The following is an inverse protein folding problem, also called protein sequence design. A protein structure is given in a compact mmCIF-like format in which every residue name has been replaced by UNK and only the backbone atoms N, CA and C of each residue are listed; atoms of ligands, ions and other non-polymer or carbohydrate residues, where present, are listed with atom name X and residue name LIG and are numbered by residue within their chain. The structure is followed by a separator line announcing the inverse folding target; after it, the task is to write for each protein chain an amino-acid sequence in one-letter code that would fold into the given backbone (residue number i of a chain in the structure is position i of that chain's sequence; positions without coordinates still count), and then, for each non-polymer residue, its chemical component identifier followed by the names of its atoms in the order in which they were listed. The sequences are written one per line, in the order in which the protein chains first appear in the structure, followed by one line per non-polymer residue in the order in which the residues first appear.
data_IF_217237378105
#
_entry.id   IF_217237378105
#
_cell.length_a   1.000
_cell.length_b   1.000
_cell.length_c   1.000
_cell.angle_alpha   90.00
_cell.angle_beta   90.00
_cell.angle_gamma   90.00
#
_symmetry.space_group_name_H-M   'P 1'
#
loop_
_entity.id
_entity.type
_entity.pdbx_description
1 polymer ?
#
# COMPACT_ATOMS: atom_id res chain seq x y z
N UNK A 1 38.52 -28.51 -6.45
CA UNK A 1 38.64 -27.55 -5.04
C UNK A 1 36.82 -26.87 -5.25
N UNK A 2 36.29 -27.26 -4.50
CA UNK A 2 35.01 -26.43 -4.15
C UNK A 2 35.33 -25.12 -3.36
N UNK A 3 35.33 -23.89 -4.06
CA UNK A 3 35.80 -22.47 -3.12
C UNK A 3 34.35 -22.48 -2.68
N UNK A 4 34.98 -22.19 -1.14
CA UNK A 4 34.18 -22.49 0.03
C UNK A 4 33.96 -20.66 0.08
N UNK A 5 32.63 -20.49 0.03
CA UNK A 5 32.25 -18.82 0.08
C UNK A 5 32.56 -18.36 1.63
N UNK A 6 33.34 -17.60 1.55
CA UNK A 6 33.62 -17.03 3.01
C UNK A 6 32.49 -16.40 3.19
N UNK A 7 31.84 -16.79 4.65
CA UNK A 7 30.51 -16.33 4.88
C UNK A 7 30.41 -15.46 5.91
N UNK A 8 31.35 -14.56 6.81
CA UNK A 8 31.92 -14.02 7.55
C UNK A 8 30.86 -12.43 7.97
N UNK A 9 30.59 -11.98 6.74
CA UNK A 9 30.48 -10.91 6.00
C UNK A 9 28.71 -11.22 5.07
N UNK A 10 28.36 -11.99 5.25
CA UNK A 10 27.18 -12.38 4.13
C UNK A 10 26.07 -12.30 4.81
N UNK A 11 24.58 -12.29 4.68
CA UNK A 11 23.35 -12.57 4.67
C UNK A 11 22.95 -13.26 3.66
N UNK A 12 21.86 -14.42 3.52
CA UNK A 12 21.13 -14.80 2.85
C UNK A 12 19.53 -14.46 2.81
N UNK A 13 19.01 -14.98 2.17
CA UNK A 13 17.63 -14.59 1.76
C UNK A 13 16.74 -14.83 3.20
N UNK A 14 16.78 -15.86 3.51
CA UNK A 14 16.49 -17.15 5.04
C UNK A 14 16.24 -15.82 6.45
N UNK A 15 17.95 -15.14 6.24
CA UNK A 15 17.89 -14.44 7.39
C UNK A 15 16.65 -13.57 7.90
N UNK A 16 15.76 -13.24 6.92
CA UNK A 16 14.73 -11.97 7.10
C UNK A 16 13.45 -12.68 6.18
N UNK A 17 12.53 -11.72 7.40
CA UNK A 17 10.76 -12.10 7.43
C UNK A 17 10.52 -11.53 5.93
N UNK A 18 11.08 -10.03 5.94
CA UNK A 18 10.41 -8.80 5.30
C UNK A 18 10.35 -9.02 3.76
N UNK A 19 9.41 -9.35 2.96
CA UNK A 19 9.37 -9.47 1.70
C UNK A 19 10.47 -8.74 0.57
N UNK A 20 10.21 -7.36 1.24
CA UNK A 20 10.87 -6.11 0.78
C UNK A 20 12.44 -6.19 0.94
N UNK A 21 12.93 -6.46 2.24
CA UNK A 21 14.21 -7.09 2.28
C UNK A 21 15.00 -8.28 1.32
N UNK A 22 13.94 -9.02 1.43
CA UNK A 22 14.34 -10.32 0.52
C UNK A 22 14.40 -10.06 -1.19
N UNK A 23 13.54 -8.87 -1.40
CA UNK A 23 13.88 -8.32 -2.70
C UNK A 23 14.94 -7.83 -3.18
N UNK A 24 15.25 -7.12 -1.75
CA UNK A 24 17.01 -6.18 -2.22
C UNK A 24 17.70 -7.06 -2.08
N UNK A 25 17.94 -8.40 -1.24
CA UNK A 25 18.36 -9.16 -1.78
C UNK A 25 18.99 -10.15 -2.68
N UNK A 26 17.48 -10.40 -3.79
CA UNK A 26 17.69 -11.16 -4.96
C UNK A 26 18.39 -9.67 -6.06
N UNK A 27 18.01 -8.96 -5.86
CA UNK A 27 18.30 -7.56 -7.09
C UNK A 27 19.64 -7.17 -6.79
N UNK A 28 20.05 -7.26 -5.33
CA UNK A 28 21.63 -6.22 -5.28
C UNK A 28 22.72 -7.35 -4.86
N UNK A 29 21.97 -9.13 -4.40
CA UNK A 29 23.04 -9.83 -4.06
C UNK A 29 23.93 -10.99 -5.17
N UNK A 30 24.05 -12.52 -4.89
CA UNK A 30 24.58 -13.12 -5.76
C UNK A 30 23.61 -14.52 -5.58
N UNK A 31 23.52 -14.64 -6.80
CA UNK A 31 22.72 -16.47 -6.48
C UNK A 31 23.83 -17.59 -6.65
N UNK A 32 23.60 -17.88 -5.07
CA UNK A 32 24.22 -19.27 -4.76
C UNK A 32 23.77 -20.85 -4.78
N UNK A 33 24.05 -21.68 -6.24
CA UNK A 33 23.72 -22.27 -6.93
C UNK A 33 24.60 -23.44 -6.81
N UNK A 34 24.25 -24.46 -6.59
CA UNK A 34 25.36 -25.99 -6.88
C UNK A 34 26.37 -25.92 -6.17
N UNK A 35 26.28 -25.08 -4.45
CA UNK A 35 27.68 -25.05 -3.82
C UNK A 35 26.94 -25.12 -2.76
N UNK A 36 27.90 -25.45 -1.65
CA UNK A 36 27.87 -25.68 -0.30
C UNK A 36 27.88 -24.67 -0.10
N UNK A 37 26.89 -23.70 0.82
CA UNK A 37 27.02 -22.44 1.85
C UNK A 37 26.20 -22.81 2.76
N UNK A 38 27.01 -22.01 3.83
CA UNK A 38 26.35 -22.30 5.20
C UNK A 38 26.26 -20.69 6.03
N UNK A 39 25.04 -20.13 6.38
CA UNK A 39 25.01 -19.23 6.39
C UNK A 39 25.15 -18.72 8.05
N UNK A 40 26.35 -17.72 8.66
CA UNK A 40 26.73 -17.85 10.44
C UNK A 40 25.77 -17.31 10.44
N UNK A 41 24.75 -16.27 9.90
CA UNK A 41 23.91 -15.51 10.71
C UNK A 41 22.65 -16.10 11.07
N UNK A 42 21.56 -17.13 10.31
CA UNK A 42 20.94 -17.37 10.56
C UNK A 42 20.70 -19.31 10.25
N UNK A 43 22.22 -19.53 10.36
CA UNK A 43 22.75 -20.76 10.26
C UNK A 43 21.93 -22.11 9.06
N UNK A 44 21.28 -21.05 8.39
CA UNK A 44 20.82 -22.28 6.72
C UNK A 44 21.78 -21.96 6.03
N UNK A 45 21.91 -24.00 5.77
CA UNK A 45 22.56 -24.53 4.99
C UNK A 45 22.18 -24.68 3.85
N UNK A 46 22.60 -24.65 2.22
CA UNK A 46 22.09 -24.78 0.75
C UNK A 46 22.32 -26.44 0.57
N UNK A 47 22.46 -27.32 1.79
CA UNK A 47 23.15 -28.66 1.59
C UNK A 47 22.28 -29.50 3.06
N UNK A 48 21.67 -31.09 3.15
CA UNK A 48 21.60 -31.80 4.01
C UNK A 48 22.94 -32.84 3.96
N UNK A 49 23.86 -32.96 4.75
CA UNK A 49 24.87 -33.69 5.01
C UNK A 49 24.26 -35.23 5.04
N UNK A 50 23.56 -35.56 5.54
CA UNK A 50 23.00 -36.67 5.61
C UNK A 50 22.02 -37.21 4.34
N UNK A 51 21.63 -36.45 3.38
CA UNK A 51 20.91 -36.48 1.94
C UNK A 51 22.42 -36.81 0.86
N UNK A 52 23.36 -36.16 0.96
CA UNK A 52 24.45 -36.12 0.00
C UNK A 52 25.08 -37.52 0.62
N UNK A 53 25.39 -37.67 1.82
CA UNK A 53 26.52 -39.14 2.38
C UNK A 53 25.05 -40.49 1.60
N UNK A 54 24.18 -40.47 1.43
CA UNK A 54 22.73 -41.15 0.84
C UNK A 54 22.51 -41.18 -0.26
N UNK A 55 22.97 -40.06 -0.83
CA UNK A 55 22.93 -40.38 -2.60
C UNK A 55 24.23 -40.93 -2.94
N UNK A 56 25.62 -40.39 -1.95
CA UNK A 56 26.50 -41.01 -2.46
C UNK A 56 27.17 -42.77 -2.18
N UNK A 57 26.04 -43.29 -1.20
CA UNK A 57 25.80 -44.49 -0.95
C UNK A 57 25.13 -45.31 -1.51
N UNK A 58 24.00 -44.90 -2.56
CA UNK A 58 22.89 -45.23 -3.43
C UNK A 58 23.75 -45.37 -4.66
N UNK A 59 24.90 -44.29 -5.12
CA UNK A 59 25.93 -44.57 -6.18
C UNK A 59 26.89 -45.10 -6.00
N UNK A 60 27.37 -45.59 -4.83
CA UNK A 60 28.36 -46.37 -4.39
C UNK A 60 27.97 -48.01 -4.61
N UNK A 61 26.76 -48.36 -3.95
CA UNK A 61 26.38 -49.48 -4.50
C UNK A 61 25.53 -49.91 -5.70
N UNK A 62 25.18 -49.16 -6.60
CA UNK A 62 25.27 -49.34 -7.90
C UNK A 62 26.37 -49.65 -9.01
N UNK A 63 27.80 -48.59 -8.48
CA UNK A 63 29.01 -49.32 -8.97
C UNK A 63 29.31 -50.65 -8.68
N UNK A 64 29.06 -50.84 -7.14
CA UNK A 64 29.40 -52.07 -6.51
C UNK A 64 29.15 -53.42 -7.75
N UNK A 65 27.59 -53.30 -8.13
CA UNK A 65 26.95 -54.03 -8.33
C UNK A 65 27.05 -54.22 -9.79
N UNK A 66 27.44 -53.26 -10.51
CA UNK A 66 28.12 -53.22 -12.12
C UNK A 66 28.92 -54.10 -11.97
N UNK A 67 30.02 -53.84 -11.05
CA UNK A 67 32.04 -54.53 -10.81
C UNK A 67 31.33 -55.63 -10.61
N UNK A 68 30.24 -56.31 -9.96
CA UNK A 68 30.42 -57.63 -9.62
C UNK A 68 29.69 -58.13 -10.30
N UNK A 69 28.53 -57.71 -11.31
CA UNK A 69 28.17 -58.26 -12.41
C UNK A 69 29.59 -58.35 -13.84
N UNK A 70 30.47 -57.74 -13.71
CA UNK A 70 31.63 -57.30 -14.73
C UNK A 70 32.74 -58.67 -14.66
N UNK A 71 32.71 -58.96 -13.31
CA UNK A 71 33.57 -60.12 -13.42
C UNK A 71 33.60 -61.36 -13.42
N UNK A 72 33.64 -61.83 -14.66
CA UNK A 72 33.79 -63.73 -14.59
C UNK A 72 34.58 -64.13 -14.51
N UNK A 73 36.11 -63.57 -14.03
CA UNK A 73 36.94 -64.18 -13.89
C UNK A 73 37.93 -64.57 -12.82
N UNK A 74 38.54 -66.10 -12.55
CA UNK A 74 38.80 -67.19 -11.50
C UNK A 74 39.83 -65.91 -10.66
N UNK A 75 40.92 -65.13 -11.18
CA UNK A 75 41.86 -64.29 -10.63
C UNK A 75 41.69 -63.33 -9.64
N UNK A 76 40.58 -62.97 -9.52
CA UNK A 76 39.78 -61.79 -8.59
C UNK A 76 39.83 -62.08 -6.97
N UNK A 77 39.03 -63.46 -7.02
CA UNK A 77 38.59 -63.96 -5.73
C UNK A 77 39.97 -63.28 -4.73
N UNK A 78 41.20 -63.28 -4.58
CA UNK A 78 42.13 -62.79 -3.76
C UNK A 78 42.31 -61.08 -3.79
N UNK A 79 41.70 -60.13 -4.52
CA UNK A 79 42.24 -58.85 -4.61
C UNK A 79 40.74 -58.15 -4.40
N UNK A 80 39.08 -58.92 -4.80
CA UNK A 80 38.36 -57.82 -4.46
C UNK A 80 37.86 -56.63 -3.49
N UNK A 81 37.96 -57.04 -2.05
CA UNK A 81 37.68 -56.06 -1.33
C UNK A 81 38.37 -55.02 -1.23
N UNK A 82 40.15 -55.21 -1.48
CA UNK A 82 40.55 -54.11 -1.70
C UNK A 82 40.48 -53.13 -3.09
N UNK A 83 39.91 -53.91 -4.03
CA UNK A 83 39.38 -52.99 -5.24
C UNK A 83 38.34 -52.12 -4.89
N UNK A 84 37.44 -53.00 -4.17
CA UNK A 84 35.81 -52.17 -4.07
C UNK A 84 36.22 -51.30 -2.74
N UNK A 85 37.40 -51.34 -2.00
CA UNK A 85 37.51 -50.48 -1.09
C UNK A 85 38.25 -48.82 -1.83
N UNK A 86 39.32 -49.52 -3.00
CA UNK A 86 39.58 -48.21 -3.41
C UNK A 86 38.67 -47.85 -4.35
N UNK A 87 37.76 -47.99 -5.03
CA UNK A 87 37.15 -47.49 -6.21
C UNK A 87 35.81 -46.90 -5.15
N UNK A 88 35.31 -47.71 -3.67
CA UNK A 88 34.65 -46.48 -2.65
C UNK A 88 35.07 -45.09 -2.81
N UNK A 89 36.79 -45.41 -2.00
CA UNK A 89 37.04 -44.06 -1.79
C UNK A 89 37.24 -42.78 -3.08
N UNK A 90 37.45 -43.61 -4.50
CA UNK A 90 37.40 -42.78 -5.72
C UNK A 90 35.96 -42.16 -6.34
N UNK A 91 34.87 -43.25 -5.55
CA UNK A 91 33.75 -43.08 -5.74
C UNK A 91 33.21 -41.46 -4.88
N UNK A 92 33.32 -41.99 -3.34
CA UNK A 92 33.33 -40.92 -2.76
C UNK A 92 33.61 -39.90 -2.95
N UNK A 93 34.89 -39.39 -3.25
CA UNK A 93 35.48 -38.15 -3.77
C UNK A 93 35.25 -37.34 -5.04
N UNK A 94 34.80 -38.26 -5.96
CA UNK A 94 34.24 -38.16 -7.66
C UNK A 94 32.51 -37.37 -7.47
N UNK A 95 31.99 -38.41 -6.54
CA UNK A 95 30.25 -37.79 -6.88
C UNK A 95 29.68 -37.10 -6.33
N UNK A 96 30.85 -36.72 -4.79
CA UNK A 96 30.33 -35.98 -3.79
C UNK A 96 29.72 -34.76 -4.55
N UNK A 97 30.64 -33.89 -5.18
CA UNK A 97 30.34 -32.84 -5.93
C UNK A 97 29.38 -33.01 -7.06
N UNK A 98 29.17 -34.06 -7.62
CA UNK A 98 27.67 -34.18 -8.18
C UNK A 98 26.57 -34.12 -7.83
N UNK A 99 26.42 -35.12 -6.40
CA UNK A 99 25.16 -35.17 -5.55
C UNK A 99 25.02 -33.77 -4.79
N UNK A 100 26.22 -32.78 -4.39
CA UNK A 100 26.17 -31.70 -4.11
C UNK A 100 25.46 -30.88 -5.20
N UNK A 101 25.50 -30.77 -6.50
CA UNK A 101 25.12 -30.05 -7.46
C UNK A 101 23.85 -30.54 -7.55
N UNK A 102 23.36 -31.63 -7.15
CA UNK A 102 21.82 -32.25 -7.79
C UNK A 102 20.78 -31.94 -6.39
N UNK A 103 21.13 -31.69 -5.24
CA UNK A 103 20.86 -31.80 -3.86
C UNK A 103 20.51 -30.25 -3.22
N UNK A 104 21.86 -29.57 -3.86
CA UNK A 104 21.89 -28.36 -2.82
C UNK A 104 20.89 -27.57 -3.77
N UNK A 105 20.22 -26.93 -2.26
CA UNK A 105 19.18 -25.68 -2.26
C UNK A 105 20.03 -24.51 -3.24
N UNK A 106 19.07 -23.98 -3.97
CA UNK A 106 19.52 -22.06 -4.71
C UNK A 106 19.18 -21.45 -3.54
N UNK A 107 19.88 -20.05 -2.96
CA UNK A 107 19.47 -19.35 -2.33
C UNK A 107 20.24 -18.19 -2.69
N UNK A 108 19.96 -16.64 -2.25
CA UNK A 108 20.35 -15.68 -2.33
C UNK A 108 20.99 -15.13 -1.58
N UNK A 109 22.78 -13.93 -1.43
CA UNK A 109 23.35 -14.12 -0.12
C UNK A 109 23.79 -12.32 -0.64
N UNK A 110 24.17 -11.99 0.25
CA UNK A 110 24.43 -9.82 0.04
C UNK A 110 25.58 -9.93 0.89
N UNK A 111 26.19 -8.91 1.04
CA UNK A 111 27.62 -8.81 1.59
C UNK A 111 26.61 -7.92 2.36
N UNK A 112 27.31 -7.80 3.87
CA UNK A 112 26.84 -6.71 4.56
C UNK A 112 26.78 -5.28 4.62
N UNK A 113 28.03 -4.92 3.81
CA UNK A 113 28.20 -3.44 3.73
C UNK A 113 26.74 -2.93 2.38
N UNK A 114 26.70 -3.87 1.55
CA UNK A 114 25.69 -3.65 0.43
C UNK A 114 24.60 -3.77 1.04
N UNK A 115 24.44 -4.80 1.82
CA UNK A 115 22.85 -3.96 2.65
C UNK A 115 22.61 -3.10 3.41
N UNK A 116 23.63 -2.88 4.54
CA UNK A 116 23.88 -1.60 5.35
C UNK A 116 23.16 -0.08 4.27
N UNK A 117 23.98 -0.23 2.88
CA UNK A 117 23.97 0.91 2.14
C UNK A 117 22.48 0.94 2.01
N UNK A 118 21.83 -0.27 1.50
CA UNK A 118 20.79 -0.30 0.80
C UNK A 118 19.71 -0.18 2.09
N UNK A 119 19.74 -0.34 3.27
CA UNK A 119 18.84 -0.21 4.57
C UNK A 119 18.72 1.11 4.63
N UNK A 120 20.25 1.55 5.00
CA UNK A 120 20.07 3.31 4.81
C UNK A 120 19.31 4.28 3.83
N UNK A 121 19.46 3.93 2.43
CA UNK A 121 18.93 4.31 1.30
C UNK A 121 17.59 4.32 1.74
N UNK A 122 16.92 3.53 2.85
CA UNK A 122 14.90 3.07 2.45
C UNK A 122 14.96 4.05 3.97
N UNK A 123 15.50 4.33 4.68
CA UNK A 123 15.55 5.26 5.53
C UNK A 123 15.64 6.32 5.27
N UNK A 124 16.47 6.88 4.92
CA UNK A 124 16.59 8.13 4.59
C UNK A 124 15.69 8.87 3.82
N UNK A 125 15.10 7.84 2.44
CA UNK A 125 14.05 8.58 1.93
C UNK A 125 12.75 9.25 2.78
N UNK A 126 12.64 8.74 4.20
CA UNK A 126 11.61 8.60 5.28
C UNK A 126 12.36 10.08 6.46
N UNK A 127 13.35 9.86 6.70
CA UNK A 127 14.09 9.91 7.78
C UNK A 127 15.42 11.39 7.65
N UNK A 128 15.90 11.89 8.19
CA UNK A 128 17.12 12.61 7.83
C UNK A 128 17.90 12.59 9.45
N UNK A 129 19.38 12.52 9.28
CA UNK A 129 19.73 12.73 10.73
C UNK A 129 20.45 13.72 11.30
N UNK A 130 20.03 13.77 12.57
CA UNK A 130 19.76 14.91 13.47
C UNK A 130 21.00 16.06 13.23
N UNK A 131 22.52 14.96 13.17
CA UNK A 131 24.15 15.79 12.82
C UNK A 131 23.48 17.37 12.01
N UNK A 132 23.15 16.95 10.60
CA UNK A 132 22.44 18.08 9.86
C UNK A 132 22.14 19.08 10.90
N UNK A 133 21.19 19.25 11.15
CA UNK A 133 20.31 20.50 12.23
C UNK A 133 20.73 20.24 13.50
N UNK A 134 21.76 19.64 14.10
CA UNK A 134 22.25 19.83 15.48
C UNK A 134 21.39 20.15 16.67
N UNK A 135 20.08 19.30 16.43
CA UNK A 135 19.13 19.38 17.31
C UNK A 135 19.60 18.75 18.74
N UNK A 136 20.40 17.59 18.99
CA UNK A 136 21.02 16.85 19.14
C UNK A 136 21.91 17.27 20.25
N UNK A 137 22.52 18.37 19.56
CA UNK A 137 23.96 18.79 20.29
C UNK A 137 23.02 19.97 21.14
N UNK A 138 22.01 20.71 21.29
CA UNK A 138 21.70 21.70 22.04
C UNK A 138 20.85 21.23 22.92
N UNK A 139 20.21 20.28 22.67
CA UNK A 139 19.28 19.01 23.99
C UNK A 139 20.02 18.55 25.18
N UNK A 140 21.38 17.61 24.35
CA UNK A 140 22.11 17.26 25.57
C UNK A 140 22.77 18.42 26.41
N UNK A 141 22.74 19.62 26.23
CA UNK A 141 23.94 20.25 27.04
C UNK A 141 22.37 21.16 28.14
N UNK A 142 20.99 20.98 27.99
CA UNK A 142 20.23 22.03 28.65
C UNK A 142 19.18 21.42 29.36
N UNK A 143 18.69 20.02 29.47
CA UNK A 143 17.79 19.47 29.36
C UNK A 143 17.68 17.81 30.00
N UNK A 144 18.69 17.49 30.55
CA UNK A 144 18.73 16.22 31.23
C UNK A 144 18.70 16.43 32.54
N UNK A 145 17.38 16.65 32.86
CA UNK A 145 17.29 16.63 34.37
C UNK A 145 16.59 15.10 34.67
N UNK A 146 16.94 14.38 35.70
CA UNK A 146 16.72 12.81 36.06
C UNK A 146 15.98 12.40 35.91
N UNK A 147 14.57 13.37 35.69
CA UNK A 147 13.47 12.44 35.50
C UNK A 147 12.57 12.69 34.21
N UNK A 148 13.30 12.26 33.17
CA UNK A 148 12.40 12.51 31.50
C UNK A 148 13.39 11.14 31.29
N UNK A 149 12.29 10.02 31.69
CA UNK A 149 12.09 8.32 30.94
C UNK A 149 12.38 8.33 29.37
N UNK A 150 12.69 9.21 28.36
CA UNK A 150 13.35 8.99 27.14
C UNK A 150 13.89 10.73 26.43
N UNK A 151 15.21 10.54 25.86
CA UNK A 151 15.08 11.49 24.89
C UNK A 151 14.53 12.41 24.36
N UNK A 152 13.61 11.19 23.69
CA UNK A 152 12.87 11.21 22.21
C UNK A 152 11.56 12.50 22.75
N UNK A 153 11.28 12.91 23.32
CA UNK A 153 10.23 13.58 23.82
C UNK A 153 10.23 14.76 23.18
N UNK A 154 11.23 15.05 22.83
CA UNK A 154 11.08 16.25 21.12
C UNK A 154 10.02 16.07 20.19
N UNK A 155 9.34 16.26 19.75
CA UNK A 155 8.36 16.03 18.34
C UNK A 155 9.11 15.77 17.40
N UNK A 156 9.04 14.69 16.55
CA UNK A 156 9.57 13.90 15.60
C UNK A 156 10.95 13.61 15.73
N UNK A 157 11.37 13.58 16.59
CA UNK A 157 12.23 12.82 16.66
C UNK A 157 12.51 11.16 17.14
N UNK A 158 13.27 10.17 16.31
CA UNK A 158 12.91 9.04 16.76
C UNK A 158 14.15 8.35 16.96
N UNK A 159 14.58 7.25 17.73
CA UNK A 159 15.64 6.26 17.64
C UNK A 159 16.01 5.75 16.15
N UNK A 160 16.89 5.20 16.38
CA UNK A 160 16.89 3.94 14.86
C UNK A 160 16.12 2.69 15.43
N UNK A 161 15.85 1.78 16.75
CA UNK A 161 15.42 1.22 16.90
C UNK A 161 13.56 1.17 16.29
N UNK A 162 13.34 2.82 17.05
CA UNK A 162 11.98 2.79 16.65
C UNK A 162 11.63 3.00 15.10
N UNK A 163 12.57 3.83 13.97
CA UNK A 163 12.76 3.71 13.01
C UNK A 163 12.38 2.18 12.32
N UNK A 164 13.54 1.41 12.82
CA UNK A 164 13.46 0.39 11.89
C UNK A 164 12.49 -0.30 12.23
N UNK A 165 11.80 -0.90 13.66
CA UNK A 165 10.47 -1.52 14.12
C UNK A 165 9.68 -0.79 13.03
N UNK A 166 9.10 0.83 12.77
CA UNK A 166 8.45 0.66 11.97
C UNK A 166 8.82 0.67 10.92
N UNK A 167 9.81 0.62 9.75
CA UNK A 167 10.10 0.33 8.54
C UNK A 167 9.95 -1.39 8.62
N UNK A 168 10.88 -1.57 9.28
CA UNK A 168 10.79 -2.86 8.90
C UNK A 168 10.17 -4.70 9.86
N UNK A 169 9.51 -3.83 10.45
CA UNK A 169 9.00 -5.11 10.97
C UNK A 169 9.42 -5.75 11.89
N UNK A 170 9.04 -7.12 11.87
CA UNK A 170 9.96 -8.22 12.41
C UNK A 170 11.36 -8.12 12.63
N UNK A 171 11.51 -7.80 11.08
CA UNK A 171 13.51 -7.47 10.90
C UNK A 171 14.06 -6.88 11.41
N UNK A 172 13.44 -5.60 12.46
CA UNK A 172 13.56 -4.13 12.50
C UNK A 172 14.57 -3.84 13.52
N UNK A 173 14.62 -4.82 14.55
CA UNK A 173 16.18 -5.45 15.46
C UNK A 173 17.09 -5.84 14.76
N UNK A 174 17.27 -6.65 14.10
CA UNK A 174 18.18 -7.25 12.91
C UNK A 174 18.77 -6.10 12.39
N UNK A 175 17.96 -5.27 11.75
CA UNK A 175 18.65 -4.13 11.07
C UNK A 175 19.02 -3.07 11.90
N UNK A 176 18.53 -3.08 12.96
CA UNK A 176 18.95 -1.33 13.98
C UNK A 176 20.55 -2.05 14.84
N UNK A 177 21.03 -3.47 14.53
CA UNK A 177 22.19 -4.20 15.00
C UNK A 177 22.69 -4.39 13.94
N UNK A 178 22.64 -4.06 12.60
CA UNK A 178 23.30 -4.10 11.51
C UNK A 178 23.67 -2.60 11.25
N UNK A 179 23.12 -1.82 11.50
CA UNK A 179 23.59 0.03 11.88
C UNK A 179 24.24 0.23 12.66
N UNK A 180 23.95 -0.08 13.59
CA UNK A 180 24.78 0.76 14.84
C UNK A 180 25.99 0.27 14.91
N UNK A 181 26.62 -1.21 14.49
CA UNK A 181 28.01 -1.23 14.30
C UNK A 181 28.73 -0.07 13.42
N UNK A 182 28.02 0.69 12.55
CA UNK A 182 28.60 1.53 11.46
C UNK A 182 28.21 3.09 11.98
N UNK A 183 27.32 3.37 12.98
CA UNK A 183 26.96 5.15 13.25
C UNK A 183 26.95 5.47 14.69
N UNK A 184 27.47 4.28 15.52
CA UNK A 184 27.74 4.80 17.11
C UNK A 184 26.36 5.39 17.46
N UNK A 185 25.47 5.13 17.10
CA UNK A 185 23.74 5.85 17.36
C UNK A 185 23.90 5.42 19.16
N UNK A 186 23.90 6.04 19.65
CA UNK A 186 23.13 5.97 20.98
C UNK A 186 21.75 7.16 21.38
N UNK A 187 20.92 7.03 21.12
CA UNK A 187 19.51 8.11 21.27
C UNK A 187 19.29 9.12 20.29
N UNK A 188 17.61 8.91 20.08
CA UNK A 188 17.03 9.67 18.98
C UNK A 188 17.69 10.51 17.78
N UNK A 189 18.48 9.97 17.36
CA UNK A 189 19.23 10.59 15.98
C UNK A 189 18.96 11.19 14.67
N UNK A 190 17.34 10.56 14.29
CA UNK A 190 16.35 10.51 13.22
C UNK A 190 15.51 11.26 13.14
N UNK A 191 15.13 12.77 12.29
CA UNK A 191 13.94 13.23 12.51
C UNK A 191 13.47 12.53 10.97
N UNK A 192 12.01 12.15 11.57
CA UNK A 192 11.17 12.26 10.68
C UNK A 192 10.92 13.92 8.83
N UNK A 193 10.97 13.81 8.02
CA UNK A 193 10.99 14.62 6.88
C UNK A 193 9.93 15.37 6.78
N UNK A 194 8.22 14.60 7.92
CA UNK A 194 6.94 14.93 7.72
C UNK A 194 7.41 16.33 8.96
N UNK A 195 8.24 16.42 10.01
CA UNK A 195 8.33 17.09 11.03
C UNK A 195 8.66 19.21 10.46
N UNK A 196 7.79 19.33 10.57
CA UNK A 196 8.42 21.40 10.42
C UNK A 196 8.86 21.34 11.95
N UNK A 197 9.75 22.39 12.15
CA UNK A 197 10.17 22.55 13.35
C UNK A 197 9.69 23.58 14.30
N UNK A 198 9.08 24.36 13.09
CA UNK A 198 8.36 25.64 13.92
C UNK A 198 7.03 24.96 13.78
N UNK A 199 6.33 24.66 13.08
CA UNK A 199 4.64 23.97 12.65
C UNK A 199 4.18 22.71 13.19
N UNK A 200 5.42 22.19 13.71
CA UNK A 200 4.94 20.45 13.86
C UNK A 200 4.71 19.75 12.71
N UNK A 201 3.46 18.84 12.61
CA UNK A 201 3.23 18.13 11.74
C UNK A 201 3.29 18.88 10.18
N UNK A 202 3.86 18.66 9.43
CA UNK A 202 3.90 19.71 7.73
C UNK A 202 2.77 19.79 7.30
N UNK A 203 1.85 18.82 7.64
CA UNK A 203 0.60 18.49 6.84
C UNK A 203 -0.66 18.86 7.59
N UNK A 204 -0.88 18.66 9.06
CA UNK A 204 -1.60 19.12 9.51
C UNK A 204 -2.93 18.18 9.57
N UNK A 205 -3.90 18.47 10.45
CA UNK A 205 -5.10 17.33 10.29
C UNK A 205 -6.04 17.60 9.51
N UNK A 206 -6.73 16.54 9.04
CA UNK A 206 -8.17 16.86 7.99
C UNK A 206 -9.48 17.47 9.12
N UNK A 207 -9.19 17.03 10.80
CA UNK A 207 -10.12 17.19 11.35
C UNK A 207 -9.83 18.63 11.42
N UNK A 208 -8.48 19.42 11.37
CA UNK A 208 -8.52 20.72 11.85
C UNK A 208 -8.82 22.02 10.41
N UNK A 209 -9.11 21.49 9.25
CA UNK A 209 -9.36 22.24 8.01
C UNK A 209 -11.01 21.78 8.76
N UNK A 210 -11.29 20.81 8.90
CA UNK A 210 -13.18 20.73 9.17
C UNK A 210 -13.46 21.99 10.60
N UNK A 211 -12.73 21.86 10.75
CA UNK A 211 -13.08 23.00 12.43
C UNK A 211 -12.93 24.32 11.64
N UNK A 212 -12.26 24.68 11.22
CA UNK A 212 -12.18 26.01 10.59
C UNK A 212 -13.02 26.28 9.53
N UNK A 213 -13.22 25.18 8.28
CA UNK A 213 -14.21 25.92 7.40
C UNK A 213 -15.53 25.63 8.23
N UNK A 214 -15.83 25.07 8.91
CA UNK A 214 -17.10 24.90 9.48
C UNK A 214 -17.49 26.05 10.50
N UNK A 215 -16.58 26.15 11.26
CA UNK A 215 -16.91 27.04 12.29
C UNK A 215 -15.99 29.05 11.53
N UNK A 216 -14.93 29.11 11.48
CA UNK A 216 -14.30 30.14 11.33
C UNK A 216 -14.24 30.40 9.99
N UNK A 217 -13.97 29.96 8.78
CA UNK A 217 -13.87 30.56 7.54
C UNK A 217 -13.67 29.55 6.65
N UNK A 218 -15.08 29.84 5.40
CA UNK A 218 -15.00 28.73 4.68
C UNK A 218 -14.10 28.55 3.25
N UNK A 219 -13.99 29.90 3.10
CA UNK A 219 -13.15 30.52 1.49
C UNK A 219 -12.33 30.92 1.63
N UNK A 220 -11.83 31.79 2.79
CA UNK A 220 -10.91 32.78 2.22
C UNK A 220 -9.70 32.87 3.28
N UNK A 221 -8.88 32.35 3.03
CA UNK A 221 -7.55 32.99 4.18
C UNK A 221 -7.65 33.71 5.23
N UNK A 222 -7.37 33.52 6.56
CA UNK A 222 -6.79 34.22 7.72
C UNK A 222 -5.73 33.84 8.46
N UNK A 223 -4.86 34.69 9.32
CA UNK A 223 -4.02 34.64 10.15
C UNK A 223 -3.80 33.53 10.27
N UNK A 224 -4.47 32.63 11.00
CA UNK A 224 -4.12 30.98 11.73
C UNK A 224 -4.32 30.10 10.55
N UNK A 225 -5.16 30.09 9.52
CA UNK A 225 -4.95 29.25 8.60
C UNK A 225 -5.44 29.81 7.09
N UNK A 226 -4.51 28.53 5.80
CA UNK A 226 -4.63 29.06 5.19
C UNK A 226 -5.22 28.09 4.10
N UNK A 227 -6.37 28.52 3.73
CA UNK A 227 -7.24 27.69 3.52
C UNK A 227 -7.09 27.33 1.63
N UNK A 228 -6.25 28.20 1.31
CA UNK A 228 -5.89 27.67 0.04
C UNK A 228 -4.67 27.20 -0.34
N UNK A 229 -4.02 26.93 0.41
CA UNK A 229 -2.28 26.39 0.66
C UNK A 229 -2.52 24.61 1.27
N UNK A 230 -3.36 25.06 2.02
CA UNK A 230 -4.09 23.78 2.78
C UNK A 230 -4.35 22.60 1.81
N UNK A 231 -5.40 23.33 0.86
CA UNK A 231 -6.25 22.51 -0.62
C UNK A 231 -5.19 22.34 -1.61
N UNK A 232 -4.16 23.29 -1.56
CA UNK A 232 -3.04 22.73 -2.70
C UNK A 232 -2.40 21.59 -2.39
N UNK A 233 -1.64 21.60 -1.13
CA UNK A 233 -0.97 21.00 -0.77
C UNK A 233 -1.73 19.01 0.10
N UNK A 234 -2.73 19.42 -0.02
CA UNK A 234 -4.03 18.18 0.01
C UNK A 234 -4.42 17.65 -1.52
N UNK A 235 -4.21 18.57 -2.76
CA UNK A 235 -4.59 18.18 -3.95
C UNK A 235 -3.14 17.05 -4.30
N UNK A 236 -1.82 17.37 -4.06
CA UNK A 236 -1.33 17.21 -4.48
C UNK A 236 -0.38 15.76 -4.20
N UNK A 237 -1.30 15.44 -2.76
CA UNK A 237 -1.25 13.92 -2.62
C UNK A 237 -2.06 12.89 -3.77
N UNK A 238 -2.87 13.46 -4.44
CA UNK A 238 -3.90 12.37 -5.15
C UNK A 238 -3.39 12.55 -6.79
N UNK A 239 -3.60 11.28 -7.11
CA UNK A 239 -3.35 11.36 -8.81
C UNK A 239 -4.60 11.66 -9.64
N UNK A 240 -4.14 12.53 -10.66
CA UNK A 240 -4.87 12.93 -11.74
C UNK A 240 -4.83 11.75 -12.77
N UNK A 241 -6.07 11.43 -13.31
CA UNK A 241 -6.18 9.91 -14.07
C UNK A 241 -7.15 11.29 -15.27
N UNK A 242 -6.81 10.58 -16.79
CA UNK A 242 -7.55 11.06 -18.16
C UNK A 242 -8.70 9.90 -18.02
N UNK A 243 -9.44 9.44 -17.52
CA UNK A 243 -10.29 9.16 -18.33
C UNK A 243 -11.26 9.36 -20.22
N UNK A 244 -10.77 8.40 -20.81
CA UNK A 244 -11.17 8.46 -22.29
C UNK A 244 -12.81 7.96 -22.32
N UNK A 245 -13.60 9.30 -23.32
CA UNK A 245 -14.87 9.01 -23.62
C UNK A 245 -15.13 7.63 -24.28
N UNK A 246 -14.10 7.54 -24.49
CA UNK A 246 -14.14 5.73 -25.89
C UNK A 246 -14.52 4.88 -24.58
N UNK A 247 -15.55 4.36 -25.00
CA UNK A 247 -16.38 2.74 -24.11
C UNK A 247 -16.12 2.95 -22.40
N UNK A 248 -16.35 4.33 -21.47
CA UNK A 248 -16.18 4.06 -20.81
C UNK A 248 -17.91 4.75 -20.37
N UNK A 249 -18.76 3.83 -19.65
CA UNK A 249 -20.15 4.08 -18.82
C UNK A 249 -20.12 4.07 -17.85
N UNK A 250 -21.08 4.86 -17.10
CA UNK A 250 -21.46 5.23 -16.30
C UNK A 250 -23.06 5.33 -16.07
N UNK A 251 -23.32 4.89 -14.68
CA UNK A 251 -24.83 4.58 -14.38
C UNK A 251 -25.40 5.70 -13.38
N UNK A 252 -26.54 5.69 -13.23
CA UNK A 252 -27.46 6.55 -11.93
C UNK A 252 -28.77 6.03 -11.72
N UNK A 253 -29.04 5.77 -10.67
CA UNK A 253 -30.14 5.68 -10.36
C UNK A 253 -31.08 6.33 -9.57
N UNK A 254 -32.28 6.31 -9.57
CA UNK A 254 -33.60 7.24 -9.24
C UNK A 254 -34.74 6.05 -8.84
N UNK A 255 -35.32 6.22 -7.41
CA UNK A 255 -36.23 5.56 -6.85
C UNK A 255 -37.77 6.49 -7.36
N UNK A 256 -38.79 5.38 -8.11
CA UNK A 256 -39.59 5.41 -8.98
C UNK A 256 -40.94 5.58 -7.98
N UNK A 257 -41.02 6.59 -7.16
CA UNK A 257 -42.20 6.98 -5.85
C UNK A 257 -43.57 7.15 -6.28
N UNK A 258 -43.81 7.47 -8.08
CA UNK A 258 -44.98 7.63 -8.60
C UNK A 258 -45.10 7.46 -9.79
N UNK A 259 -46.14 7.17 -10.59
CA UNK A 259 -46.53 7.22 -11.90
C UNK A 259 -46.46 7.96 -12.52
N UNK A 260 -46.35 9.79 -11.92
CA UNK A 260 -46.10 11.01 -12.58
C UNK A 260 -43.61 10.87 -12.99
N UNK A 261 -43.01 10.36 -12.02
CA UNK A 261 -42.13 9.92 -11.76
C UNK A 261 -41.92 9.04 -13.22
N UNK A 262 -42.38 7.78 -13.40
CA UNK A 262 -41.68 7.24 -14.43
C UNK A 262 -42.04 7.43 -15.72
N UNK A 263 -43.55 8.68 -15.56
CA UNK A 263 -43.77 8.89 -17.28
C UNK A 263 -42.85 10.18 -16.93
N UNK A 264 -42.73 10.99 -16.54
CA UNK A 264 -41.39 12.02 -16.69
C UNK A 264 -40.24 11.53 -17.36
N UNK A 265 -39.98 10.63 -16.34
CA UNK A 265 -38.50 9.89 -16.98
C UNK A 265 -38.76 9.30 -18.21
N UNK A 266 -40.32 8.63 -18.55
CA UNK A 266 -40.12 7.84 -20.12
C UNK A 266 -39.99 9.14 -21.26
N UNK A 267 -40.61 10.26 -20.69
CA UNK A 267 -40.60 11.52 -21.46
C UNK A 267 -39.83 12.09 -21.67
N UNK A 268 -38.20 12.79 -20.61
CA UNK A 268 -37.18 12.97 -20.97
C UNK A 268 -35.39 12.02 -19.81
N UNK A 269 -35.99 11.21 -20.04
CA UNK A 269 -34.95 10.04 -19.71
C UNK A 269 -33.41 10.90 -19.18
N UNK A 270 -32.90 11.93 -20.07
CA UNK A 270 -31.67 12.52 -20.06
C UNK A 270 -31.54 13.46 -18.89
N UNK A 271 -32.70 14.62 -18.76
CA UNK A 271 -33.33 15.15 -17.68
C UNK A 271 -33.26 14.69 -16.32
N UNK A 272 -34.29 13.50 -16.26
CA UNK A 272 -34.81 12.87 -15.57
C UNK A 272 -33.84 12.21 -14.31
N UNK A 273 -32.75 11.90 -15.18
CA UNK A 273 -31.61 10.72 -14.45
C UNK A 273 -30.67 11.47 -14.38
N UNK A 274 -30.37 12.31 -15.39
CA UNK A 274 -29.11 12.88 -14.93
C UNK A 274 -29.06 14.15 -14.46
N UNK A 275 -28.00 14.72 -14.24
CA UNK A 275 -27.90 15.97 -12.93
C UNK A 275 -28.85 16.67 -12.75
N UNK A 276 -29.10 17.65 -12.17
CA UNK A 276 -30.26 17.99 -11.43
C UNK A 276 -30.36 19.88 -12.56
N UNK A 277 -31.22 19.59 -13.49
CA UNK A 277 -30.93 21.10 -14.41
C UNK A 277 -31.61 21.97 -14.04
N UNK A 278 -30.71 23.60 -14.22
CA UNK A 278 -30.61 24.88 -13.75
C UNK A 278 -32.05 25.14 -12.78
N UNK A 279 -33.00 25.11 -13.73
CA UNK A 279 -34.58 25.28 -13.61
C UNK A 279 -35.18 24.46 -12.25
N UNK A 280 -34.24 23.45 -12.09
CA UNK A 280 -34.99 22.67 -10.70
C UNK A 280 -33.78 22.90 -9.26
N UNK A 281 -32.93 23.47 -9.68
CA UNK A 281 -31.58 23.47 -8.33
C UNK A 281 -32.80 24.68 -7.51
N UNK A 282 -33.46 25.75 -7.30
CA UNK A 282 -33.84 25.95 -6.00
C UNK A 282 -34.59 25.03 -5.30
N UNK A 283 -34.97 23.36 -5.79
CA UNK A 283 -35.28 22.76 -5.27
C UNK A 283 -34.35 21.68 -4.39
N UNK A 284 -33.33 21.85 -4.83
CA UNK A 284 -32.27 20.95 -4.49
C UNK A 284 -31.68 20.87 -3.02
N UNK A 285 -31.37 19.78 -2.62
CA UNK A 285 -30.85 19.63 -1.39
C UNK A 285 -29.47 19.83 -1.40
N UNK A 286 -28.79 19.97 -0.20
CA UNK A 286 -27.75 19.94 0.40
C UNK A 286 -27.02 18.57 0.06
N UNK A 287 -25.87 17.91 -0.74
CA UNK A 287 -25.99 16.84 -0.90
C UNK A 287 -24.04 16.87 -0.39
N UNK A 288 -23.42 15.85 -0.06
CA UNK A 288 -21.84 15.75 0.37
C UNK A 288 -20.83 16.66 -0.36
N UNK A 289 -21.36 16.96 -1.95
CA UNK A 289 -20.25 17.81 -2.67
C UNK A 289 -20.36 18.90 -3.19
N UNK A 290 -21.89 18.96 -3.36
CA UNK A 290 -22.58 19.97 -3.83
C UNK A 290 -23.63 20.48 -3.03
N UNK A 291 -23.73 22.02 -2.29
CA UNK A 291 -24.18 23.01 -1.76
C UNK A 291 -25.40 23.06 -2.55
N UNK A 292 -26.64 23.77 -2.18
CA UNK A 292 -27.90 24.26 -2.29
C UNK A 292 -27.47 25.19 -3.71
N UNK A 293 -28.38 24.79 -4.81
CA UNK A 293 -27.86 26.04 -5.74
C UNK A 293 -26.87 25.52 -6.60
N UNK A 294 -25.96 24.59 -6.75
CA UNK A 294 -24.92 24.08 -7.01
C UNK A 294 -25.44 22.65 -7.44
N UNK A 295 -25.14 21.92 -9.26
CA UNK A 295 -25.86 20.64 -9.31
C UNK A 295 -24.89 20.19 -9.89
N UNK A 296 -23.77 19.41 -9.58
CA UNK A 296 -22.71 17.70 -9.88
C UNK A 296 -23.45 16.68 -10.16
N UNK A 297 -23.46 16.03 -10.88
CA UNK A 297 -23.49 14.81 -11.42
C UNK A 297 -22.92 13.85 -10.90
N UNK A 298 -24.12 12.54 -10.01
CA UNK A 298 -23.08 11.49 -9.43
C UNK A 298 -23.59 10.42 -10.12
N UNK A 299 -22.81 9.38 -10.12
CA UNK A 299 -22.76 8.62 -11.00
C UNK A 299 -21.99 7.32 -10.76
N UNK A 300 -21.90 5.74 -10.66
CA UNK A 300 -21.03 4.82 -10.45
C UNK A 300 -20.97 4.19 -11.93
N UNK A 301 -19.58 3.51 -11.73
CA UNK A 301 -19.30 2.91 -12.66
C UNK A 301 -20.05 1.67 -13.01
N UNK A 302 -21.08 0.82 -11.94
CA UNK A 302 -21.80 -0.59 -12.33
C UNK A 302 -23.10 0.06 -11.73
N UNK A 303 -24.02 -0.95 -11.85
CA UNK A 303 -25.50 -0.53 -11.54
C UNK A 303 -25.59 -1.51 -10.50
N UNK A 304 -24.55 -2.31 -9.63
CA UNK A 304 -25.06 -2.55 -8.49
C UNK A 304 -24.54 -1.60 -7.15
N UNK A 305 -23.36 -0.71 -7.59
CA UNK A 305 -23.09 0.48 -6.87
C UNK A 305 -24.21 1.90 -6.58
N UNK A 306 -24.98 1.96 -8.13
CA UNK A 306 -25.56 2.88 -7.87
C UNK A 306 -27.26 2.59 -7.09
N UNK A 307 -27.39 0.93 -7.35
CA UNK A 307 -28.33 0.83 -6.53
C UNK A 307 -28.03 0.49 -5.09
N UNK A 308 -27.06 0.50 -4.51
CA UNK A 308 -26.44 0.81 -2.76
C UNK A 308 -26.47 2.18 -2.76
N UNK A 309 -26.04 3.29 -3.48
CA UNK A 309 -25.83 4.57 -3.26
C UNK A 309 -27.57 5.16 -3.31
N UNK A 310 -28.01 4.54 -4.48
CA UNK A 310 -29.84 5.39 -3.82
C UNK A 310 -30.20 4.65 -2.47
N UNK A 311 -29.82 3.83 -1.82
CA UNK A 311 -30.52 3.27 -0.69
C UNK A 311 -31.83 2.71 -0.45
N UNK A 312 -31.83 2.30 -1.94
CA UNK A 312 -32.88 1.44 -2.21
C UNK A 312 -33.84 0.13 -1.06
N UNK A 313 -34.86 -0.07 -1.01
CA UNK A 313 -35.79 -1.25 -0.45
C UNK A 313 -36.30 -1.82 -0.99
N UNK A 314 -36.49 -3.34 -0.65
CA UNK A 314 -37.68 -4.00 -0.99
C UNK A 314 -39.24 -3.55 -1.43
N UNK A 315 -38.89 -3.98 -2.42
CA UNK A 315 -40.26 -4.01 -3.29
C UNK A 315 -40.04 -1.49 -3.74
N UNK A 316 -39.07 -1.49 -3.68
CA UNK A 316 -38.84 -0.17 -4.80
C UNK A 316 -39.05 -0.30 -6.24
N UNK A 317 -39.52 0.52 -7.07
CA UNK A 317 -39.38 0.10 -8.19
C UNK A 317 -38.27 1.61 -8.51
N UNK A 318 -37.28 1.06 -9.19
CA UNK A 318 -36.09 2.00 -9.72
C UNK A 318 -35.87 1.94 -11.04
N UNK A 319 -35.48 3.45 -11.51
CA UNK A 319 -34.92 3.58 -12.93
C UNK A 319 -33.25 3.54 -12.68
N UNK A 320 -32.93 2.95 -13.75
CA UNK A 320 -31.94 3.04 -13.84
C UNK A 320 -31.04 3.60 -15.38
N UNK A 321 -30.21 4.64 -15.20
CA UNK A 321 -29.91 5.37 -16.53
C UNK A 321 -28.47 4.96 -16.37
N UNK A 322 -28.26 4.47 -18.05
CA UNK A 322 -26.86 3.93 -18.66
C UNK A 322 -26.33 5.22 -19.12
N UNK A 323 -25.18 5.88 -19.01
CA UNK A 323 -24.40 7.15 -19.58
C UNK A 323 -23.36 6.58 -20.40
N UNK A 324 -22.89 7.60 -21.19
CA UNK A 324 -21.59 7.26 -21.51
C UNK A 324 -21.08 9.01 -21.86
N UNK A 325 -19.34 8.69 -21.49
CA UNK A 325 -18.99 10.16 -20.96
C UNK A 325 -18.73 10.97 -22.86
N UNK A 326 -19.21 11.94 -23.21
CA UNK A 326 -18.86 12.45 -24.21
C UNK A 326 -17.78 13.39 -24.47
N UNK A 327 -16.87 12.90 -23.51
CA UNK A 327 -15.22 13.86 -23.43
C UNK A 327 -14.51 12.87 -22.73
N UNK A 328 -13.08 13.51 -22.84
CA UNK A 328 -12.01 12.88 -22.70
C UNK A 328 -12.14 13.93 -20.92
N UNK A 329 -12.10 13.12 -19.45
CA UNK A 329 -12.00 13.73 -18.51
C UNK A 329 -10.66 14.01 -17.90
N UNK A 330 -10.18 15.10 -17.00
CA UNK A 330 -9.14 15.55 -16.20
C UNK A 330 -9.59 15.15 -14.96
N UNK A 331 -9.68 14.17 -13.83
CA UNK A 331 -9.87 13.85 -12.68
C UNK A 331 -9.31 13.60 -11.53
N UNK A 332 -9.85 13.77 -10.56
CA UNK A 332 -8.86 13.69 -9.25
C UNK A 332 -9.39 11.95 -8.78
N UNK A 333 -8.10 11.33 -8.44
CA UNK A 333 -8.41 9.84 -7.82
C UNK A 333 -8.52 9.94 -6.39
N UNK A 334 -9.56 10.00 -5.49
CA UNK A 334 -9.51 9.54 -4.37
C UNK A 334 -9.33 8.10 -4.25
N UNK A 335 -9.68 6.85 -4.78
CA UNK A 335 -9.59 6.23 -4.50
C UNK A 335 -8.12 5.78 -3.64
N UNK A 336 -8.40 4.51 -2.69
CA UNK A 336 -7.03 4.52 -1.68
C UNK A 336 -6.07 3.36 -2.37
N UNK A 337 -6.86 2.66 -3.09
CA UNK A 337 -5.99 1.63 -3.93
C UNK A 337 -4.83 2.58 -5.18
N UNK A 338 -5.20 3.54 -5.36
CA UNK A 338 -4.14 4.82 -6.25
C UNK A 338 -3.18 5.26 -5.09
N UNK A 339 -3.49 5.20 -4.04
CA UNK A 339 -2.57 5.84 -2.81
C UNK A 339 -1.41 4.74 -2.36
N UNK A 340 -2.01 3.59 -2.47
CA UNK A 340 -1.01 2.20 -1.45
C UNK A 340 0.41 1.82 -2.04
N UNK A 341 0.56 2.19 -3.72
CA UNK A 341 1.83 1.98 -4.35
C UNK A 341 2.77 3.06 -4.18
N UNK A 342 2.09 3.97 -3.42
CA UNK A 342 3.24 4.79 -3.09
C UNK A 342 4.09 5.43 -2.03
N UNK A 343 3.11 4.31 -1.14
CA UNK A 343 3.65 3.99 0.27
C UNK A 343 4.77 3.19 0.98
N UNK A 344 4.82 2.32 0.09
CA UNK A 344 6.69 1.37 -0.09
C UNK A 344 7.33 2.18 0.32
N UNK A 345 8.59 2.47 1.11
CA UNK A 345 9.68 2.60 0.84
C UNK A 345 10.89 2.14 0.01
N UNK A 346 10.36 0.88 0.02
CA UNK A 346 11.20 0.05 -1.23
C UNK A 346 11.51 0.16 -2.68
N UNK A 347 10.13 0.75 -2.66
CA UNK A 347 9.27 0.78 -4.20
C UNK A 347 10.26 2.30 -4.71
N UNK A 348 10.63 2.42 -5.96
CA UNK A 348 10.75 3.02 -6.88
C UNK A 348 9.69 4.45 -6.78
N UNK A 349 8.45 3.94 -7.34
CA UNK A 349 7.49 5.05 -6.98
C UNK A 349 7.27 5.44 -5.25
N UNK A 350 7.93 5.39 -4.79
CA UNK A 350 7.63 5.60 -3.38
C UNK A 350 7.65 7.25 -3.40
N UNK A 351 6.58 7.81 -2.67
CA UNK A 351 6.58 9.77 -2.01
C UNK A 351 6.35 9.69 -0.53
N UNK A 352 7.65 10.23 -0.02
CA UNK A 352 7.71 10.60 1.40
C UNK A 352 5.97 11.73 1.36
N UNK A 353 6.15 12.33 0.83
CA UNK A 353 4.93 13.45 1.12
C UNK A 353 3.56 12.45 0.99
N UNK A 354 3.05 11.19 0.69
CA UNK A 354 2.06 10.43 1.05
C UNK A 354 2.35 9.58 1.86
N UNK A 355 3.53 9.28 1.73
CA UNK A 355 3.79 8.23 3.54
C UNK A 355 3.52 9.48 4.56
N UNK A 356 3.92 10.70 4.93
CA UNK A 356 4.37 11.26 6.04
C UNK A 356 2.31 11.95 5.97
N UNK A 357 1.85 12.11 5.23
CA UNK A 357 0.68 12.69 4.75
C UNK A 357 -0.56 11.45 5.14
N UNK A 358 0.13 10.35 5.66
CA UNK A 358 -0.99 8.87 5.44
C UNK A 358 -2.41 9.41 6.22
N UNK A 359 -1.99 9.69 7.61
CA UNK A 359 -2.84 9.58 8.77
C UNK A 359 -4.43 10.79 7.92
N UNK A 360 -3.57 11.98 7.61
CA UNK A 360 -4.04 13.01 7.14
C UNK A 360 -5.01 12.67 6.11
N UNK A 361 -4.41 11.57 4.55
CA UNK A 361 -5.64 11.46 4.01
C UNK A 361 -6.45 10.23 4.25
N UNK A 362 -6.20 9.43 5.50
CA UNK A 362 -7.38 8.40 5.86
C UNK A 362 -7.92 8.86 6.38
N UNK A 363 -7.93 9.88 7.21
CA UNK A 363 -9.30 10.44 7.98
C UNK A 363 -10.16 11.28 7.26
N UNK A 364 -9.94 11.84 5.86
CA UNK A 364 -10.28 12.51 4.52
C UNK A 364 -10.61 11.48 3.94
N UNK A 365 -10.27 10.03 3.21
CA UNK A 365 -10.89 9.21 2.42
C UNK A 365 -11.81 8.39 3.48
N UNK A 366 -12.09 8.86 4.89
CA UNK A 366 -12.97 8.01 5.75
C UNK A 366 -14.31 9.21 5.41
N UNK A 367 -13.58 9.86 5.66
CA UNK A 367 -14.97 10.94 5.45
C UNK A 367 -15.59 11.05 4.60
N UNK A 368 -15.18 11.13 3.81
CA UNK A 368 -15.98 11.21 2.03
C UNK A 368 -17.01 9.79 1.76
N UNK A 369 -16.19 9.00 2.72
CA UNK A 369 -16.56 7.42 2.22
C UNK A 369 -17.62 7.34 3.30
N UNK A 370 -17.56 8.15 4.58
CA UNK A 370 -18.54 7.69 5.74
C UNK A 370 -20.22 8.24 5.51
N UNK A 371 -20.95 6.69 6.07
CA UNK A 371 -22.40 7.01 6.00
C UNK A 371 -22.85 8.06 6.10
N UNK A 372 -23.76 9.06 5.74
CA UNK A 372 -24.50 9.60 6.93
C UNK A 372 -25.62 10.08 7.03
N UNK A 373 -26.40 9.65 8.46
CA UNK A 373 -27.29 10.10 8.79
C UNK A 373 -28.57 11.26 8.57
N UNK A 374 -29.54 10.81 8.30
CA UNK A 374 -30.47 11.78 8.03
C UNK A 374 -30.33 13.30 8.97
N UNK A 375 -30.10 12.94 10.19
CA UNK A 375 -30.02 13.65 10.65
C UNK A 375 -29.00 14.70 10.77
N UNK A 376 -27.72 14.20 10.42
CA UNK A 376 -26.21 15.28 9.63
C UNK A 376 -26.47 16.72 9.39
N UNK A 377 -26.39 17.68 10.15
CA UNK A 377 -26.61 18.75 9.79
C UNK A 377 -26.13 19.23 7.93
N UNK A 378 -26.72 20.29 7.68
CA UNK A 378 -25.87 20.63 6.40
C UNK A 378 -24.29 21.00 6.63
N UNK A 379 -23.80 21.33 7.82
CA UNK A 379 -22.55 21.87 8.28
C UNK A 379 -21.97 20.78 8.23
N UNK A 380 -21.85 19.19 8.28
CA UNK A 380 -20.91 18.35 8.17
C UNK A 380 -20.89 18.21 6.50
N UNK A 381 -21.22 18.80 5.38
CA UNK A 381 -20.80 18.65 4.57
C UNK A 381 -20.42 19.82 3.90
N UNK A 382 -20.00 21.22 4.59
CA UNK A 382 -19.30 22.16 4.28
C UNK A 382 -17.65 21.73 4.00
N UNK A 383 -16.81 20.81 4.73
CA UNK A 383 -15.38 20.58 4.32
C UNK A 383 -15.43 20.12 2.87
N UNK A 384 -16.16 18.84 2.15
CA UNK A 384 -16.15 18.37 1.35
C UNK A 384 -16.51 19.24 -0.26
N UNK A 385 -18.00 20.09 0.22
CA UNK A 385 -18.26 20.99 -0.67
C UNK A 385 -17.18 22.59 -1.17
N UNK A 386 -16.40 22.39 -0.04
CA UNK A 386 -15.15 23.77 -0.20
C UNK A 386 -14.46 23.00 -1.13
N UNK A 387 -13.57 21.51 -0.53
CA UNK A 387 -12.92 20.77 -1.57
C UNK A 387 -13.70 20.68 -2.95
N UNK A 388 -14.59 20.20 -2.89
CA UNK A 388 -15.40 20.10 -4.61
C UNK A 388 -15.43 21.37 -5.43
N UNK A 389 -15.26 22.49 -4.79
CA UNK A 389 -15.47 24.14 -5.38
C UNK A 389 -13.92 24.05 -5.85
N UNK A 390 -13.02 24.19 -4.82
CA UNK A 390 -11.65 24.39 -5.22
C UNK A 390 -11.02 23.30 -6.38
N UNK A 391 -11.52 22.24 -6.40
CA UNK A 391 -11.16 20.69 -7.37
C UNK A 391 -11.80 21.75 -8.93
N UNK A 392 -12.65 21.79 -8.59
CA UNK A 392 -13.23 22.70 -9.84
C UNK A 392 -12.74 24.10 -10.51
N UNK A 393 -12.21 25.16 -9.34
CA UNK A 393 -11.77 26.19 -9.65
C UNK A 393 -10.57 25.82 -10.66
N UNK A 394 -9.47 24.37 -10.09
CA UNK A 394 -8.62 24.11 -10.77
C UNK A 394 -8.89 23.86 -12.09
N UNK A 395 -9.62 23.85 -12.43
CA UNK A 395 -9.86 23.03 -13.84
C UNK A 395 -10.34 21.74 -14.14
N UNK A 396 -10.36 20.97 -13.01
CA UNK A 396 -10.88 19.63 -12.97
C UNK A 396 -11.93 19.60 -13.37
N UNK A 397 -12.08 18.11 -14.10
CA UNK A 397 -13.97 17.62 -14.46
C UNK A 397 -15.06 17.27 -13.28
N UNK A 398 -13.71 16.81 -12.31
CA UNK A 398 -14.52 15.94 -11.64
C UNK A 398 -13.58 15.30 -10.85
N UNK A 399 -14.51 14.23 -9.55
CA UNK A 399 -13.00 13.30 -9.04
C UNK A 399 -13.78 11.87 -8.87
N UNK A 400 -12.54 10.57 -8.81
CA UNK A 400 -14.32 9.41 -8.62
C UNK A 400 -13.32 8.49 -6.46
N UNK A 401 -13.95 8.21 -6.23
CA UNK A 401 -13.69 7.80 -4.69
C UNK A 401 -14.61 6.38 -4.87
N UNK A 402 -13.80 5.83 -3.59
CA UNK A 402 -14.47 4.18 -3.17
C UNK A 402 -15.86 4.40 -2.56
N UNK A 403 -16.62 3.78 -2.75
CA UNK A 403 -17.99 3.50 -2.19
C UNK A 403 -18.05 2.92 -1.18
N UNK A 404 -18.84 3.68 -0.02
CA UNK A 404 -18.77 3.27 1.42
C UNK A 404 -20.30 2.21 1.28
N UNK A 405 -20.79 2.29 0.10
CA UNK A 405 -21.91 1.32 0.52
C UNK A 405 -22.28 0.20 -0.41
N UNK A 406 -20.75 -0.04 -0.92
CA UNK A 406 -20.87 -1.30 -1.76
C UNK A 406 -19.33 -1.59 -2.21
N UNK A 407 -18.67 -2.34 -1.01
CA UNK A 407 -17.45 -2.87 -1.15
C UNK A 407 -16.78 -3.37 -2.64
N UNK A 408 -15.74 -2.11 -3.00
CA UNK A 408 -15.08 -2.57 -4.07
C UNK A 408 -15.31 -1.60 -5.09
N UNK A 409 -17.15 -1.11 -5.35
CA UNK A 409 -17.73 -0.19 -5.99
C UNK A 409 -17.33 1.10 -6.17
N UNK A 410 -17.35 1.79 -7.12
CA UNK A 410 -16.66 3.11 -7.48
C UNK A 410 -17.27 4.39 -7.68
N UNK A 411 -17.22 5.32 -6.98
CA UNK A 411 -18.44 6.69 -7.66
C UNK A 411 -17.38 7.71 -8.37
N UNK A 412 -18.06 8.30 -9.33
CA UNK A 412 -17.72 9.84 -10.16
C UNK A 412 -18.65 10.74 -9.75
N UNK A 413 -17.79 12.05 -9.18
CA UNK A 413 -18.23 13.43 -9.04
C UNK A 413 -18.51 14.13 -10.71
N UNK A 414 -19.00 14.66 -10.85
CA UNK A 414 -18.99 14.94 -12.58
C UNK A 414 -19.52 16.89 -12.51
N UNK A 415 -18.79 17.91 -12.41
CA UNK A 415 -18.82 18.90 -12.30
C UNK A 415 -19.52 19.65 -13.30
N UNK A 416 -18.93 19.63 -14.86
CA UNK A 416 -19.32 20.49 -15.63
C UNK A 416 -20.65 19.56 -16.20
N UNK A 417 -20.89 19.04 -17.46
CA UNK A 417 -21.72 18.88 -18.30
C UNK A 417 -22.61 17.39 -18.27
N UNK A 418 -24.07 16.72 -18.17
CA UNK A 418 -23.98 15.15 -18.42
C UNK A 418 -22.92 14.47 -19.50
N UNK A 419 -23.04 13.51 -18.98
CA UNK A 419 -22.89 12.23 -19.85
C UNK A 419 -23.64 12.11 -20.72
N UNK A 420 -23.80 11.66 -21.90
CA UNK A 420 -24.88 11.05 -22.67
C UNK A 420 -25.51 10.31 -22.64
N UNK A 421 -26.80 10.33 -22.13
CA UNK A 421 -27.50 9.47 -22.07
C UNK A 421 -27.74 7.95 -23.41
N UNK A 422 -27.98 7.10 -22.98
CA UNK A 422 -28.11 5.83 -23.81
C UNK A 422 -29.34 5.08 -23.96
N UNK A 423 -29.76 4.84 -22.59
CA UNK A 423 -30.80 4.20 -22.26
C UNK A 423 -31.43 3.77 -20.73
N UNK A 424 -32.13 3.56 -20.28
CA UNK A 424 -32.66 3.27 -18.96
C UNK A 424 -33.39 2.14 -19.38
N UNK A 425 -33.45 1.21 -17.73
CA UNK A 425 -34.32 0.11 -17.28
C UNK A 425 -35.19 0.12 -16.25
N UNK A 426 -36.46 0.35 -15.57
CA UNK A 426 -37.03 0.07 -14.75
C UNK A 426 -37.10 -1.52 -14.31
N UNK A 427 -36.67 -1.24 -12.56
CA UNK A 427 -36.42 -2.55 -12.09
C UNK A 427 -37.25 -2.89 -10.71
N UNK A 428 -37.61 -3.55 -10.26
CA UNK A 428 -38.46 -3.66 -8.59
C UNK A 428 -37.63 -4.26 -7.97
N UNK A 429 -37.23 -4.28 -7.00
CA UNK A 429 -36.12 -4.57 -5.67
C UNK A 429 -37.07 -5.61 -4.90
N UNK A 430 -36.40 -7.24 -5.45
CA UNK A 430 -37.58 -8.29 -4.45
C UNK A 430 -36.38 -8.60 -3.36
N UNK A 431 -35.57 -8.83 -3.47
CA UNK A 431 -34.66 -8.87 -2.02
C UNK A 431 -33.49 -7.86 -1.82
N UNK A 432 -32.90 -7.60 -0.67
CA UNK A 432 -31.78 -7.19 -0.39
C UNK A 432 -31.22 -7.97 0.83
N UNK A 433 -30.21 -8.15 0.68
CA UNK A 433 -29.12 -8.81 1.24
C UNK A 433 -28.08 -7.92 1.98
N UNK A 434 -28.36 -7.82 3.30
CA UNK A 434 -27.47 -6.66 4.34
C UNK A 434 -26.45 -7.45 5.51
N UNK A 435 -25.37 -7.05 5.28
CA UNK A 435 -24.46 -7.48 6.38
C UNK A 435 -24.23 -6.49 7.33
N UNK A 436 -24.39 -6.87 8.35
CA UNK A 436 -24.41 -5.81 9.98
C UNK A 436 -23.00 -6.25 10.65
N UNK A 437 -22.03 -4.81 10.65
CA UNK A 437 -21.04 -5.25 11.53
C UNK A 437 -21.60 -4.32 12.68
N UNK A 438 -21.64 -4.61 13.86
CA UNK A 438 -21.67 -3.31 15.01
C UNK A 438 -20.83 -3.68 16.49
N UNK A 439 -20.65 -2.69 16.40
CA UNK A 439 -20.04 -2.83 17.77
C UNK A 439 -20.80 -2.38 19.69
N UNK A 440 -20.46 -2.92 20.38
CA UNK A 440 -21.32 -3.39 21.69
C UNK A 440 -20.88 -2.00 22.30
N UNK A 441 -21.90 -0.95 22.37
CA UNK A 441 -21.17 0.07 23.22
C UNK A 441 -22.11 -0.23 24.51
N UNK A 442 -20.69 -0.53 25.71
CA UNK A 442 -20.84 -0.65 26.69
C UNK A 442 -21.82 1.00 27.55
N UNK A 443 -22.65 0.03 27.86
CA UNK A 443 -23.96 0.76 29.09
C UNK A 443 -23.33 1.98 30.15
#
# INVERSE_FOLDING_TARGET
MSKTINSKDCFCINCFEDENIRNIIKSNGRLVKNQIYKCESCEFETYNEYEIQKCIEEHIDTCTKKIQESVTDKDYENNEEAYISECEKECKRKYRQTCIEKLAEETYIIEKDVLVAKMKEVIEKLYEHDDEHGLYGSASSKHYTEDVDSPCWIAGLKSTDEICGDIFGEDGEKITNLLDGNYGFHECPWLCRCFDKDEGNRFGKWSDFCENVKHKARSFDHKEFKVKEYLDKFISFFKIVQISSYGFKVFRARIVNSEKTKQDIQQDPQKELGKIPLEKLKYSKNNRFSPIGISYGYYSFDEKTVLYEARVSVNDEVAIGKFQLNKNLKIIDFRNKSLLKYKNPFDDKFNGDIYCGEEFILDFLFDISKPINESDTALEYVPTQILSEYIWSLGYDGFIFDSSQNKGGENLVLFGENPIYKNHKFIKIKEKNIDYKYELTSE
#
